data_IF_276793956976
#
_entry.id   IF_276793956976
#
_cell.length_a   1.000
_cell.length_b   1.000
_cell.length_c   1.000
_cell.angle_alpha   90.00
_cell.angle_beta   90.00
_cell.angle_gamma   90.00
#
_symmetry.space_group_name_H-M   'P 1'
#
loop_
_entity.id
_entity.type
_entity.pdbx_description
1 polymer ?
#
# COMPACT_ATOMS: atom_id res chain seq x y z
N UNK A 1 -1.18 -27.97 -11.50
CA UNK A 1 -2.72 -27.52 -11.30
C UNK A 1 -2.79 -27.38 -9.68
N UNK A 2 -2.25 -28.12 -8.64
CA UNK A 2 -2.48 -28.12 -7.09
C UNK A 2 -2.33 -26.46 -6.66
N UNK A 3 -1.17 -26.00 -7.03
CA UNK A 3 -0.70 -24.56 -6.71
C UNK A 3 -1.74 -23.97 -7.21
N UNK A 4 -2.53 -23.81 -8.25
CA UNK A 4 -3.70 -22.71 -8.61
C UNK A 4 -4.48 -22.85 -8.39
N UNK A 5 -5.06 -24.38 -7.85
CA UNK A 5 -6.61 -24.36 -6.61
C UNK A 5 -6.08 -24.22 -5.48
N UNK A 6 -4.52 -23.82 -4.57
CA UNK A 6 -4.51 -23.75 -3.44
C UNK A 6 -4.36 -22.07 -3.14
N UNK A 7 -4.01 -21.65 -4.28
CA UNK A 7 -4.26 -19.75 -4.63
C UNK A 7 -5.57 -19.78 -4.66
N UNK A 8 -6.94 -19.59 -5.70
CA UNK A 8 -7.80 -19.77 -5.42
C UNK A 8 -8.43 -19.90 -4.05
N UNK A 9 -8.37 -21.26 -3.53
CA UNK A 9 -8.98 -21.62 -2.60
C UNK A 9 -8.76 -20.01 -0.98
N UNK A 10 -7.01 -19.74 -0.94
CA UNK A 10 -6.99 -18.85 -0.39
C UNK A 10 -7.75 -17.19 -0.76
N UNK A 11 -7.98 -16.87 -1.69
CA UNK A 11 -9.16 -16.03 -2.46
C UNK A 11 -10.17 -15.86 -1.86
N UNK A 12 -10.92 -17.39 -2.25
CA UNK A 12 -12.16 -17.18 -1.45
C UNK A 12 -12.35 -17.21 0.10
N UNK A 13 -11.31 -17.90 0.71
CA UNK A 13 -11.08 -17.81 2.02
C UNK A 13 -11.10 -15.94 2.76
N UNK A 14 -10.30 -15.33 1.78
CA UNK A 14 -9.56 -14.01 2.43
C UNK A 14 -10.99 -13.38 1.86
N UNK A 15 -11.50 -13.30 0.94
CA UNK A 15 -13.36 -12.80 0.37
C UNK A 15 -13.92 -12.96 1.64
N UNK A 16 -14.35 -14.27 1.59
CA UNK A 16 -15.41 -15.09 2.63
C UNK A 16 -14.99 -13.98 4.23
N UNK A 17 -13.73 -14.20 4.80
CA UNK A 17 -13.09 -13.38 6.19
C UNK A 17 -13.16 -11.84 5.96
N UNK A 18 -13.38 -11.14 4.69
CA UNK A 18 -14.01 -10.07 4.51
C UNK A 18 -15.51 -9.84 4.51
N UNK A 19 -15.97 -10.39 4.09
CA UNK A 19 -17.64 -9.80 3.82
C UNK A 19 -17.86 -10.39 5.28
N UNK A 20 -17.43 -11.51 6.29
CA UNK A 20 -18.33 -12.20 7.91
C UNK A 20 -17.69 -10.87 8.47
N UNK A 21 -16.48 -10.01 8.52
CA UNK A 21 -16.21 -8.74 9.10
C UNK A 21 -17.16 -7.44 9.02
N UNK A 22 -17.13 -7.43 7.61
CA UNK A 22 -18.30 -6.42 7.46
C UNK A 22 -19.89 -6.81 7.28
N UNK A 23 -19.92 -7.48 7.37
CA UNK A 23 -21.73 -7.86 7.39
C UNK A 23 -22.92 -7.31 7.64
N UNK A 24 -22.49 -6.26 8.51
CA UNK A 24 -23.32 -4.88 9.01
C UNK A 24 -23.00 -4.06 8.48
N UNK A 25 -21.96 -3.64 7.53
CA UNK A 25 -21.68 -2.67 6.92
C UNK A 25 -20.89 -2.89 5.40
N UNK A 26 -21.34 -3.51 4.73
CA UNK A 26 -21.36 -4.41 3.02
C UNK A 26 -21.00 -3.13 2.00
N UNK A 27 -22.30 -2.15 2.46
CA UNK A 27 -21.90 -0.74 1.20
C UNK A 27 -20.36 0.18 1.22
N UNK A 28 -19.75 -0.15 1.95
CA UNK A 28 -17.94 0.46 2.40
C UNK A 28 -17.06 -0.52 1.79
N UNK A 29 -17.19 -1.86 1.78
CA UNK A 29 -16.62 -2.68 0.55
C UNK A 29 -16.90 -3.01 -0.69
N UNK A 30 -15.98 -3.01 -1.40
CA UNK A 30 -16.12 -3.30 -3.01
C UNK A 30 -14.55 -4.04 -3.25
N UNK A 31 -15.13 -5.31 -3.33
CA UNK A 31 -14.15 -6.58 -4.39
C UNK A 31 -14.01 -6.52 -5.56
N UNK A 32 -13.39 -6.18 -6.87
CA UNK A 32 -13.71 -6.09 -8.32
C UNK A 32 -13.35 -7.49 -8.40
N UNK A 33 -13.05 -7.97 -9.90
CA UNK A 33 -13.21 -9.21 -10.23
C UNK A 33 -11.83 -9.44 -10.56
N UNK A 34 -11.40 -10.49 -10.53
CA UNK A 34 -10.11 -10.88 -10.99
C UNK A 34 -8.99 -10.88 -9.74
N UNK A 35 -9.55 -10.43 -8.81
CA UNK A 35 -9.17 -9.78 -7.33
C UNK A 35 -8.26 -11.03 -6.53
N UNK A 36 -6.84 -11.84 -6.78
CA UNK A 36 -6.33 -12.53 -6.04
C UNK A 36 -5.71 -12.44 -4.54
N UNK A 37 -6.00 -12.65 -3.56
CA UNK A 37 -5.57 -12.80 -2.19
C UNK A 37 -4.98 -14.33 -1.97
N UNK A 38 -3.55 -14.28 -1.98
CA UNK A 38 -2.76 -15.35 -1.80
C UNK A 38 -2.05 -15.48 -0.66
N UNK A 39 -2.22 -16.66 0.04
CA UNK A 39 -1.78 -16.44 1.64
C UNK A 39 -2.58 -16.23 3.06
N UNK A 40 -2.19 -16.44 4.00
CA UNK A 40 -3.03 -15.25 4.92
C UNK A 40 -3.14 -14.11 4.89
N UNK A 41 -3.90 -13.30 5.12
CA UNK A 41 -4.12 -11.56 4.81
C UNK A 41 -4.86 -11.18 5.94
N UNK A 42 -3.85 -10.16 6.74
CA UNK A 42 -5.14 -10.12 8.04
C UNK A 42 -5.24 -8.63 7.51
N UNK A 43 -6.48 -8.61 7.67
CA UNK A 43 -7.50 -7.29 7.42
C UNK A 43 -7.67 -7.30 8.70
N UNK A 44 -8.54 -5.58 9.49
CA UNK A 44 -8.74 -4.87 10.35
C UNK A 44 -9.27 -3.96 9.92
N UNK A 45 -10.42 -4.07 10.02
CA UNK A 45 -11.50 -2.50 9.19
C UNK A 45 -12.07 -2.10 10.84
N UNK A 46 -11.96 -1.39 10.88
CA UNK A 46 -12.56 -0.71 12.19
C UNK A 46 -14.71 -0.41 11.72
N UNK A 47 -14.81 -0.21 12.68
CA UNK A 47 -16.58 -0.18 12.48
C UNK A 47 -17.23 0.70 11.76
N UNK A 48 -16.65 2.17 11.52
CA UNK A 48 -17.18 3.13 11.38
C UNK A 48 -16.40 3.78 9.89
N UNK A 49 -15.13 3.04 9.16
CA UNK A 49 -14.44 3.48 7.72
C UNK A 49 -15.14 3.85 7.17
N UNK A 50 -14.83 4.46 5.77
CA UNK A 50 -15.84 5.21 5.13
C UNK A 50 -16.03 4.49 3.33
N UNK A 51 -14.79 3.66 3.52
CA UNK A 51 -15.02 3.13 2.36
C UNK A 51 -12.97 2.00 2.01
N UNK A 52 -13.36 1.17 1.30
CA UNK A 52 -12.35 0.40 1.10
C UNK A 52 -12.56 -0.43 0.21
N UNK A 53 -11.82 0.33 -1.07
CA UNK A 53 -12.07 -0.49 -2.63
C UNK A 53 -10.50 -1.54 -3.05
N UNK A 54 -10.91 -3.00 -3.61
CA UNK A 54 -10.05 -3.30 -4.47
C UNK A 54 -10.08 -3.60 -5.46
N UNK A 55 -9.69 -2.88 -6.86
CA UNK A 55 -10.13 -2.90 -8.12
C UNK A 55 -10.16 -3.78 -9.09
N UNK A 56 -9.70 -3.94 -10.30
CA UNK A 56 -9.85 -5.20 -10.90
C UNK A 56 -8.70 -5.89 -11.38
N UNK A 57 -8.39 -7.31 -11.22
CA UNK A 57 -6.87 -7.89 -11.14
C UNK A 57 -5.85 -8.24 -9.98
N UNK A 58 -6.24 -7.33 -9.34
CA UNK A 58 -5.31 -6.74 -8.45
C UNK A 58 -4.93 -7.97 -7.45
N UNK A 59 -3.97 -7.99 -7.29
CA UNK A 59 -2.84 -9.27 -6.87
C UNK A 59 -2.06 -8.94 -5.10
N UNK A 60 -2.81 -9.34 -4.22
CA UNK A 60 -2.22 -9.13 -2.84
C UNK A 60 -2.05 -10.41 -2.41
N UNK A 61 -0.23 -10.91 -2.38
CA UNK A 61 0.02 -11.98 -1.78
C UNK A 61 0.74 -12.28 -0.08
N UNK A 62 1.05 -13.14 0.75
CA UNK A 62 1.17 -12.90 2.21
C UNK A 62 2.32 -13.83 2.35
N UNK A 63 3.95 -14.31 2.77
CA UNK A 63 4.24 -15.25 3.23
C UNK A 63 4.67 -16.16 1.96
N UNK A 64 4.37 -15.95 0.90
CA UNK A 64 5.21 -16.20 -0.44
C UNK A 64 6.48 -15.60 -1.25
N UNK A 65 6.70 -14.65 -0.50
CA UNK A 65 7.88 -13.73 -1.15
C UNK A 65 9.24 -13.66 -0.36
N UNK A 66 10.51 -14.17 -1.30
CA UNK A 66 11.35 -14.56 -0.01
C UNK A 66 12.16 -13.19 0.18
N UNK A 67 12.02 -11.48 -0.37
CA UNK A 67 12.07 -10.46 -0.39
C UNK A 67 11.41 -9.94 0.82
N UNK A 68 10.04 -10.30 1.16
CA UNK A 68 9.31 -10.10 2.25
C UNK A 68 9.81 -10.81 3.37
N UNK A 69 10.94 -11.74 3.51
CA UNK A 69 11.38 -12.33 4.47
C UNK A 69 9.77 -13.38 4.93
N UNK A 70 9.02 -13.45 4.00
CA UNK A 70 7.41 -14.55 4.03
C UNK A 70 6.82 -13.46 5.18
N UNK A 71 7.04 -12.29 5.00
CA UNK A 71 5.59 -11.75 6.28
C UNK A 71 4.91 -11.84 5.93
N UNK A 72 3.73 -11.24 6.59
CA UNK A 72 2.34 -11.29 6.33
C UNK A 72 1.98 -10.58 6.13
N UNK A 73 1.26 -10.28 5.39
CA UNK A 73 0.38 -9.14 4.66
C UNK A 73 -0.43 -8.45 5.64
N UNK A 74 -0.76 -6.76 5.99
CA UNK A 74 -1.13 -6.72 6.85
C UNK A 74 -2.56 -5.08 6.63
N UNK A 75 -3.51 -5.17 6.20
CA UNK A 75 -4.23 -4.43 6.04
C UNK A 75 -5.20 -3.35 6.97
N UNK A 76 -4.57 -2.43 7.56
CA UNK A 76 -5.97 -1.85 8.33
C UNK A 76 -6.20 -0.36 8.36
N UNK A 77 -7.92 -0.44 8.41
CA UNK A 77 -8.34 0.86 7.76
C UNK A 77 -9.28 1.50 9.27
N UNK A 78 -9.02 2.18 9.86
CA UNK A 78 -9.52 3.25 11.12
C UNK A 78 -10.88 4.20 10.76
N UNK A 79 -11.43 4.20 11.99
CA UNK A 79 -13.05 5.44 11.54
C UNK A 79 -12.94 5.99 10.33
N UNK A 80 -13.76 6.25 9.86
CA UNK A 80 -13.48 7.80 9.00
C UNK A 80 -12.44 7.43 8.07
N UNK A 81 -11.67 6.57 7.74
CA UNK A 81 -10.60 6.69 6.88
C UNK A 81 -10.94 5.88 5.44
N UNK A 82 -10.36 6.11 4.24
CA UNK A 82 -10.88 5.10 2.74
C UNK A 82 -9.32 4.64 2.21
N UNK A 83 -9.74 3.34 2.24
CA UNK A 83 -8.68 3.06 1.14
C UNK A 83 -8.72 2.39 -0.59
N UNK A 84 -8.18 3.01 -1.39
CA UNK A 84 -8.83 3.17 -3.08
C UNK A 84 -7.44 2.33 -3.59
N UNK A 85 -7.85 1.07 -3.74
CA UNK A 85 -6.60 -0.05 -4.38
C UNK A 85 -7.26 0.12 -5.67
N UNK A 86 -6.59 0.59 -6.94
CA UNK A 86 -7.12 0.72 -8.30
C UNK A 86 -6.86 -1.02 -8.88
N UNK A 87 -7.09 -0.64 -10.55
CA UNK A 87 -6.84 -1.54 -10.96
C UNK A 87 -4.88 -2.20 -11.55
N UNK A 88 -5.48 -3.05 -11.60
CA UNK A 88 -4.09 -4.18 -11.92
C UNK A 88 -3.05 -3.84 -10.92
N UNK A 89 -3.28 -3.59 -9.50
CA UNK A 89 -2.43 -3.38 -8.63
C UNK A 89 -1.65 -4.92 -7.98
N UNK A 90 -0.05 -4.61 -8.44
CA UNK A 90 0.31 -6.20 -7.59
C UNK A 90 1.04 -5.53 -6.34
N UNK A 91 1.27 -6.55 -5.36
CA UNK A 91 1.70 -6.15 -4.25
C UNK A 91 2.38 -7.47 -3.35
N UNK A 92 3.06 -7.68 -2.53
CA UNK A 92 3.36 -8.85 -1.67
C UNK A 92 3.68 -8.29 -0.35
N UNK A 93 3.37 -9.22 0.56
CA UNK A 93 4.12 -8.65 2.16
C UNK A 93 4.22 -7.74 2.84
N UNK A 94 2.85 -6.98 2.19
CA UNK A 94 2.87 -5.59 2.64
C UNK A 94 2.46 -5.29 4.23
N UNK A 95 2.59 -3.79 4.33
CA UNK A 95 1.71 -3.52 5.93
C UNK A 95 1.32 -1.83 5.36
N UNK A 96 0.10 -1.74 5.52
CA UNK A 96 -0.93 -0.62 5.36
C UNK A 96 -1.74 -0.63 6.02
N UNK A 97 -1.15 0.97 6.76
CA UNK A 97 -2.64 1.39 8.41
C UNK A 97 -2.62 2.59 7.82
N UNK A 98 -4.39 2.97 7.30
CA UNK A 98 -4.74 3.94 7.04
C UNK A 98 -5.95 4.24 8.03
N UNK A 99 -5.46 5.77 8.28
CA UNK A 99 -6.24 6.85 9.12
C UNK A 99 -6.82 7.57 8.58
N UNK A 100 -6.73 8.32 7.18
CA UNK A 100 -7.42 9.19 6.86
C UNK A 100 -7.82 8.88 5.51
N UNK A 101 -6.93 8.65 4.15
CA UNK A 101 -6.80 8.35 2.50
C UNK A 101 -5.72 8.27 2.27
N UNK A 102 -6.29 6.67 1.96
CA UNK A 102 -4.49 6.24 0.56
C UNK A 102 -5.25 5.35 -0.47
N UNK A 103 -5.04 6.34 -1.16
CA UNK A 103 -5.09 5.97 -2.92
C UNK A 103 -3.74 5.36 -3.55
N UNK A 104 -4.19 4.12 -4.24
CA UNK A 104 -3.16 3.34 -4.81
C UNK A 104 -3.84 3.42 -6.77
N UNK A 105 -3.10 3.89 -7.24
CA UNK A 105 -3.25 4.19 -8.61
C UNK A 105 -3.52 2.90 -9.46
N UNK A 106 -3.78 2.75 -11.05
CA UNK A 106 -3.66 1.42 -11.62
C UNK A 106 -2.46 0.88 -12.07
N UNK A 107 -2.27 -0.12 -12.64
CA UNK A 107 -0.77 -0.97 -12.51
C UNK A 107 0.57 -0.37 -11.80
N UNK A 108 0.04 -0.12 -10.39
CA UNK A 108 0.99 0.10 -9.62
C UNK A 108 1.71 -1.54 -9.31
N UNK A 109 2.61 -1.50 -9.01
CA UNK A 109 3.31 -2.65 -8.64
C UNK A 109 4.28 -2.52 -7.38
N UNK A 110 3.93 -3.14 -6.32
CA UNK A 110 4.45 -2.46 -4.86
C UNK A 110 5.96 -4.07 -4.07
N UNK A 111 6.65 -3.86 -3.96
CA UNK A 111 7.96 -4.75 -3.33
C UNK A 111 7.66 -5.48 -2.42
N UNK A 112 8.14 -6.48 -1.88
CA UNK A 112 7.74 -7.38 -0.91
C UNK A 112 8.27 -6.25 0.52
N UNK A 113 7.41 -6.27 1.28
CA UNK A 113 7.24 -5.82 2.85
C UNK A 113 7.42 -3.98 2.94
N UNK A 114 7.18 -3.31 2.10
CA UNK A 114 6.81 -2.37 1.84
C UNK A 114 5.73 -1.88 3.07
N UNK A 115 6.17 -0.92 3.57
CA UNK A 115 4.87 -0.03 5.03
C UNK A 115 4.38 0.99 4.08
N UNK A 116 3.05 1.04 4.42
CA UNK A 116 2.15 2.30 3.92
C UNK A 116 1.43 3.26 4.67
N UNK A 117 2.06 4.19 5.46
CA UNK A 117 1.50 4.71 7.11
C UNK A 117 0.67 6.40 6.59
N UNK A 118 -0.35 6.89 6.31
CA UNK A 118 -0.81 8.01 6.48
C UNK A 118 -0.69 8.80 7.82
N UNK A 119 -0.27 8.05 8.64
CA UNK A 119 -0.30 8.91 10.18
C UNK A 119 1.04 8.56 10.29
N UNK A 120 1.08 9.59 11.60
CA UNK A 120 2.64 9.32 12.44
C UNK A 120 2.62 8.88 13.23
N UNK A 121 1.39 7.92 13.87
CA UNK A 121 0.76 6.56 14.29
C UNK A 121 0.64 7.13 16.36
N UNK A 122 1.23 8.06 16.80
CA UNK A 122 1.89 8.87 17.91
C UNK A 122 2.06 10.33 18.20
N UNK A 123 1.37 11.13 19.05
CA UNK A 123 2.28 12.69 19.02
C UNK A 123 3.97 12.47 18.72
N UNK A 124 3.70 14.03 18.17
CA UNK A 124 5.12 13.92 18.12
C UNK A 124 5.28 14.78 19.30
N UNK A 125 5.12 15.81 20.04
CA UNK A 125 4.83 16.10 21.22
C UNK A 125 5.26 15.09 22.60
N UNK A 126 6.24 14.97 23.17
CA UNK A 126 6.57 13.95 24.07
C UNK A 126 5.83 13.83 25.29
N UNK A 127 5.51 15.24 26.10
CA UNK A 127 4.37 15.17 27.20
C UNK A 127 3.19 14.70 26.23
N UNK A 128 2.28 14.95 25.23
CA UNK A 128 1.33 14.10 24.57
C UNK A 128 1.18 12.73 24.68
N UNK A 129 2.53 12.48 23.83
CA UNK A 129 2.81 10.77 23.73
C UNK A 129 3.08 9.83 25.57
N UNK A 130 3.45 10.65 26.29
CA UNK A 130 3.83 10.11 27.57
C UNK A 130 1.49 10.29 27.69
N UNK A 131 0.95 10.97 27.99
CA UNK A 131 -0.33 10.84 28.46
C UNK A 131 -1.16 10.30 27.79
N UNK A 132 -0.96 9.64 26.47
CA UNK A 132 -1.15 8.76 24.94
C UNK A 132 -1.24 7.75 26.29
N UNK A 133 -0.38 7.31 26.62
CA UNK A 133 -0.25 6.02 27.06
C UNK A 133 -0.71 5.79 28.48
N UNK A 134 -0.35 6.69 29.32
CA UNK A 134 -1.21 6.66 30.97
C UNK A 134 -3.39 6.77 30.70
N UNK A 135 -3.47 6.83 29.49
CA UNK A 135 -4.96 6.72 29.03
C UNK A 135 -5.36 8.57 30.04
N UNK A 136 -4.40 9.26 30.04
CA UNK A 136 -5.20 10.42 31.16
C UNK A 136 -6.05 11.23 30.01
N UNK A 137 -5.62 11.78 28.38
CA UNK A 137 -6.11 12.01 28.41
C UNK A 137 -6.77 12.26 26.72
N UNK A 138 -8.00 11.76 26.14
CA UNK A 138 -8.40 11.78 24.84
C UNK A 138 -8.12 13.17 23.87
N UNK A 139 -7.28 14.06 24.18
CA UNK A 139 -6.99 15.43 23.49
C UNK A 139 -5.77 15.37 23.09
N UNK A 140 -5.03 14.58 23.86
CA UNK A 140 -3.87 13.94 23.42
C UNK A 140 -3.49 12.99 22.18
N UNK A 141 -4.65 12.17 21.85
CA UNK A 141 -4.99 11.63 21.04
C UNK A 141 -5.47 12.32 19.78
N UNK A 142 -6.07 13.31 19.89
CA UNK A 142 -6.65 14.24 18.96
C UNK A 142 -5.28 15.43 18.26
N UNK A 143 -4.09 15.10 18.47
CA UNK A 143 -3.16 15.56 17.85
C UNK A 143 -1.92 14.68 17.65
N UNK A 144 -2.87 13.78 17.25
CA UNK A 144 -1.74 12.83 15.74
C UNK A 144 -2.54 13.22 14.69
N UNK A 145 -1.19 13.80 14.08
CA UNK A 145 -1.27 14.12 12.57
C UNK A 145 -1.52 13.16 11.55
N UNK A 146 -2.57 12.96 10.82
CA UNK A 146 -2.49 12.11 9.45
C UNK A 146 -2.58 13.26 8.24
N UNK A 147 -2.11 12.41 7.38
CA UNK A 147 -1.88 13.50 6.09
C UNK A 147 -2.47 12.48 4.45
N UNK A 148 -2.93 12.51 3.39
CA UNK A 148 -3.42 11.53 2.60
C UNK A 148 -2.09 10.78 2.01
N UNK A 149 -2.15 10.01 1.28
CA UNK A 149 -1.01 9.41 0.41
C UNK A 149 -1.72 8.69 -0.29
N UNK A 150 -0.78 9.43 -1.62
CA UNK A 150 -1.34 9.43 -2.92
C UNK A 150 -0.04 8.62 -3.81
N UNK A 151 -0.43 7.43 -4.52
CA UNK A 151 0.38 6.42 -5.27
C UNK A 151 -0.28 7.12 -7.25
N UNK A 152 0.38 7.49 -8.14
CA UNK A 152 -0.08 7.61 -9.06
C UNK A 152 0.15 6.03 -9.58
N UNK A 153 -0.30 6.33 -10.97
CA UNK A 153 -0.63 5.16 -11.92
C UNK A 153 0.49 4.86 -12.37
N UNK A 154 1.02 3.43 -13.00
CA UNK A 154 2.29 2.85 -13.57
C UNK A 154 3.89 2.84 -12.47
N UNK A 155 3.02 3.53 -11.04
CA UNK A 155 4.44 3.40 -10.36
C UNK A 155 5.00 2.37 -10.05
N UNK A 156 6.46 2.06 -9.87
CA UNK A 156 6.91 0.68 -9.31
C UNK A 156 7.50 1.20 -8.16
N UNK A 157 7.02 0.85 -6.94
CA UNK A 157 7.29 0.94 -5.50
C UNK A 157 8.84 -0.24 -4.96
N UNK A 158 9.96 0.09 -5.10
CA UNK A 158 10.78 -1.11 -4.40
C UNK A 158 10.61 -1.71 -3.14
N UNK A 159 11.08 -3.09 -2.89
CA UNK A 159 10.80 -3.37 -2.12
C UNK A 159 11.16 -3.02 -0.74
N UNK A 160 10.88 -2.94 0.50
CA UNK A 160 10.85 -2.34 1.95
C UNK A 160 11.16 -1.06 2.18
N UNK A 161 10.03 -0.83 1.06
CA UNK A 161 9.90 1.12 1.10
C UNK A 161 9.38 1.24 2.18
N UNK A 162 9.54 3.10 2.99
CA UNK A 162 8.28 3.42 3.66
C UNK A 162 8.13 4.38 3.19
N UNK A 163 6.23 4.76 3.60
CA UNK A 163 5.79 5.74 2.43
C UNK A 163 5.34 6.42 3.97
N UNK A 164 5.71 7.56 4.22
CA UNK A 164 4.75 8.13 5.42
C UNK A 164 3.75 9.64 4.73
N UNK A 165 3.16 9.83 6.13
CA UNK A 165 1.92 10.34 5.70
C UNK A 165 2.15 11.71 4.58
N UNK A 166 1.01 12.64 3.68
CA UNK A 166 1.11 13.67 3.38
C UNK A 166 1.43 13.20 1.74
N UNK A 167 2.18 12.20 1.22
CA UNK A 167 2.77 12.21 0.28
C UNK A 167 2.26 11.74 -0.82
N UNK A 168 2.67 12.29 -2.16
CA UNK A 168 1.88 12.17 -3.50
C UNK A 168 3.27 11.38 -4.00
N UNK A 169 3.14 10.37 -4.95
CA UNK A 169 4.20 9.72 -5.66
C UNK A 169 3.67 9.77 -7.34
N UNK A 170 4.18 10.91 -8.23
CA UNK A 170 4.06 10.85 -9.17
C UNK A 170 3.69 9.79 -10.56
N UNK A 171 2.78 9.59 -11.29
CA UNK A 171 2.55 8.69 -12.36
C UNK A 171 4.15 8.21 -12.81
N UNK A 172 4.03 7.00 -13.18
CA UNK A 172 5.37 6.67 -14.08
C UNK A 172 6.45 6.69 -13.21
N UNK A 173 6.38 6.90 -11.45
CA UNK A 173 7.48 7.12 -11.10
C UNK A 173 8.61 5.64 -10.68
N UNK A 174 9.10 5.63 -10.12
CA UNK A 174 10.46 4.55 -9.86
C UNK A 174 10.71 4.84 -8.44
N UNK A 175 10.50 3.99 -7.28
CA UNK A 175 10.98 4.39 -6.11
C UNK A 175 12.18 3.10 -5.59
N UNK A 176 13.59 3.41 -5.24
CA UNK A 176 14.05 2.90 -5.12
C UNK A 176 13.84 1.92 -3.92
N UNK A 177 14.40 0.62 -4.11
CA UNK A 177 14.41 -0.39 -2.48
C UNK A 177 14.74 -0.17 -1.43
N UNK A 178 14.32 0.10 0.05
CA UNK A 178 14.86 0.50 0.66
C UNK A 178 14.29 2.22 0.97
N UNK A 179 13.75 2.46 0.01
CA UNK A 179 13.65 3.95 0.29
C UNK A 179 12.92 4.47 1.82
N UNK A 180 13.12 5.51 2.07
CA UNK A 180 12.11 6.31 3.14
C UNK A 180 11.38 7.59 2.43
N UNK A 181 10.07 7.78 2.04
CA UNK A 181 9.54 8.83 1.25
C UNK A 181 8.93 9.61 2.25
N UNK A 182 9.25 10.77 2.59
CA UNK A 182 8.79 11.85 3.60
C UNK A 182 8.39 13.08 2.77
N UNK A 183 8.05 12.90 1.61
CA UNK A 183 8.34 13.97 0.27
C UNK A 183 7.95 13.80 -0.84
N UNK A 184 6.99 14.68 -1.80
CA UNK A 184 6.41 14.25 -2.71
C UNK A 184 7.04 14.04 -4.34
N UNK A 185 7.15 12.76 -4.62
CA UNK A 185 7.71 12.35 -6.20
C UNK A 185 7.14 13.26 -7.65
N UNK A 186 7.93 13.81 -8.11
CA UNK A 186 7.09 14.06 -9.29
C UNK A 186 7.09 13.10 -10.28
N UNK A 187 5.82 13.28 -10.92
CA UNK A 187 6.03 12.05 -12.16
C UNK A 187 7.48 11.69 -13.07
N UNK A 188 7.43 10.63 -13.35
CA UNK A 188 8.34 10.35 -15.10
C UNK A 188 10.29 10.71 -13.81
N UNK A 189 10.07 10.06 -12.58
CA UNK A 189 10.89 10.30 -11.62
C UNK A 189 11.71 8.75 -11.14
N UNK A 190 12.98 8.45 -11.29
CA UNK A 190 13.24 7.56 -10.02
C UNK A 190 14.23 8.27 -9.16
N UNK A 191 13.04 7.71 -8.09
CA UNK A 191 13.65 8.43 -6.67
C UNK A 191 14.27 7.23 -5.60
N UNK A 192 15.42 7.71 -4.83
CA UNK A 192 15.30 6.68 -3.94
C UNK A 192 16.16 7.34 -2.76
N UNK A 193 16.64 6.89 -1.68
CA UNK A 193 17.08 6.79 -0.29
C UNK A 193 16.56 6.78 1.15
N UNK A 194 17.53 7.50 1.96
CA UNK A 194 16.59 8.02 3.33
C UNK A 194 17.24 8.76 3.66
N UNK A 195 16.63 10.64 3.72
CA UNK A 195 15.17 10.75 3.00
C UNK A 195 15.46 10.34 1.42
N UNK A 196 13.82 10.02 1.23
CA UNK A 196 13.93 9.62 -0.88
C UNK A 196 14.16 11.04 -1.33
N UNK A 197 15.17 10.96 -2.78
CA UNK A 197 15.26 12.28 -3.01
C UNK A 197 14.90 11.73 -4.78
N UNK A 198 14.66 12.74 -5.66
CA UNK A 198 14.52 12.16 -6.93
C UNK A 198 15.94 11.97 -7.30
N UNK A 199 16.64 10.65 -7.84
CA UNK A 199 17.54 10.75 -8.43
C UNK A 199 18.21 11.16 -9.81
N UNK A 200 17.12 10.81 -10.67
CA UNK A 200 16.93 11.15 -12.75
C UNK A 200 15.48 11.33 -12.57
N UNK A 201 15.51 12.27 -13.49
CA UNK A 201 14.24 11.86 -14.60
C UNK A 201 14.25 10.89 -15.77
N UNK A 202 13.23 10.13 -15.78
CA UNK A 202 12.89 9.31 -16.81
C UNK A 202 12.53 9.91 -18.31
N UNK A 203 13.73 9.51 -18.88
CA UNK A 203 13.90 9.89 -20.51
C UNK A 203 12.80 9.61 -21.22
N UNK A 204 11.46 9.37 -21.35
CA UNK A 204 10.42 8.23 -22.72
C UNK A 204 11.08 8.21 -23.37
N UNK A 205 11.90 8.94 -24.10
CA UNK A 205 12.44 8.91 -25.82
C UNK A 205 13.90 7.36 -25.78
N UNK A 206 14.24 7.36 -24.51
CA UNK A 206 15.70 7.15 -24.16
C UNK A 206 15.45 5.18 -23.80
N UNK A 207 13.70 5.36 -23.43
CA UNK A 207 13.66 3.80 -22.95
C UNK A 207 13.02 2.88 -24.21
N UNK A 208 12.29 3.86 -24.84
CA UNK A 208 12.27 2.93 -26.38
C UNK A 208 13.12 2.21 -26.92
N UNK A 209 14.41 3.09 -27.07
CA UNK A 209 15.66 2.32 -27.67
C UNK A 209 16.22 1.56 -26.75
N UNK A 210 16.37 1.30 -25.72
CA UNK A 210 16.51 0.32 -24.62
C UNK A 210 16.27 -0.84 -25.24
N UNK A 211 14.49 -1.05 -25.18
CA UNK A 211 13.79 -2.18 -25.18
C UNK A 211 13.81 -2.66 -26.31
N UNK A 212 13.96 -1.78 -27.43
CA UNK A 212 14.20 -2.44 -28.76
C UNK A 212 15.50 -2.98 -28.56
N UNK A 213 16.52 -2.58 -28.70
CA UNK A 213 18.02 -2.85 -28.22
C UNK A 213 18.11 -4.73 -27.61
N UNK A 214 17.48 -4.59 -26.49
CA UNK A 214 17.09 -5.99 -25.62
C UNK A 214 16.15 -6.93 -26.51
N UNK A 215 15.08 -6.65 -27.27
CA UNK A 215 14.08 -7.54 -27.73
C UNK A 215 14.97 -7.97 -29.48
N UNK A 216 16.02 -6.53 -29.66
CA UNK A 216 16.92 -7.83 -30.74
C UNK A 216 17.95 -8.43 -30.62
N UNK A 217 18.29 -9.12 -29.26
CA UNK A 217 19.37 -9.16 -28.81
C UNK A 217 19.15 -10.58 -27.95
N UNK A 218 18.09 -10.63 -28.37
CA UNK A 218 17.06 -11.80 -27.82
C UNK A 218 16.21 -13.16 -29.12
#
# INVERSE_FOLDING_TARGET
MIKKIIRFLWTVFNIINLNVRTFTNNKKLSINRGVRLIGNIRFKLHRNYKGFMIGHHTRITSGENTLGANMRSCIEIEDGAILEIKDNVAMSDVSIWVHNYVRIGSYVTIGAGCMINDSNSHALDYLSRRYERELIDLQSYACIKHAPIIIGNDTFIGARTIINKGVTIGDRSIIAAGSVVVKDIPNDCIAGGNPCKVIKRINIDDEKDQNIAESNNS
#
